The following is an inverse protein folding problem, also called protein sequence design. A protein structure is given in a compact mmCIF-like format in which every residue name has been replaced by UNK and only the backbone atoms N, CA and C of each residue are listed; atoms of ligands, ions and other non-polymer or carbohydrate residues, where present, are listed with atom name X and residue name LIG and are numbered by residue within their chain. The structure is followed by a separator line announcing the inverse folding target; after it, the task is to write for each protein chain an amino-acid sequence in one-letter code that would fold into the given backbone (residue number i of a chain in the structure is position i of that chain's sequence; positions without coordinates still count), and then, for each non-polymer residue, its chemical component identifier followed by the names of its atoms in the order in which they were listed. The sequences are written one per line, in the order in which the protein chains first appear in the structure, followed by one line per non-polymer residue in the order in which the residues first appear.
data_IF_324460330304
#
_entry.id   IF_324460330304
#
_cell.length_a   1.000
_cell.length_b   1.000
_cell.length_c   1.000
_cell.angle_alpha   90.00
_cell.angle_beta   90.00
_cell.angle_gamma   90.00
#
_symmetry.space_group_name_H-M   'P 1'
#
loop_
_entity.id
_entity.type
_entity.pdbx_description
1 polymer ?
#
# COMPACT_ATOMS: atom_id res chain seq x y z
N UNK A 1 31.39 -4.56 -13.72
CA UNK A 1 31.46 -5.08 -12.29
C UNK A 1 30.53 -6.54 -12.28
N UNK A 2 30.60 -7.77 -11.40
CA UNK A 2 29.79 -9.22 -12.05
C UNK A 2 28.40 -9.00 -11.64
N UNK A 3 27.89 -7.97 -11.03
CA UNK A 3 26.41 -8.06 -11.08
C UNK A 3 25.83 -6.70 -11.28
N UNK A 4 26.29 -5.75 -11.84
CA UNK A 4 25.47 -4.92 -12.87
C UNK A 4 24.28 -4.81 -12.94
N UNK A 5 23.80 -6.08 -14.05
CA UNK A 5 22.42 -6.21 -14.42
C UNK A 5 21.39 -5.93 -13.04
N UNK A 6 21.65 -7.00 -12.46
CA UNK A 6 20.90 -7.10 -11.02
C UNK A 6 21.07 -5.80 -10.35
N UNK A 7 22.16 -5.19 -10.37
CA UNK A 7 21.90 -3.84 -9.66
C UNK A 7 21.51 -2.91 -10.51
N UNK A 8 21.22 -2.87 -11.74
CA UNK A 8 20.29 -1.69 -12.25
C UNK A 8 18.91 -2.25 -12.33
N UNK A 9 18.26 -3.51 -11.81
CA UNK A 9 17.07 -3.68 -11.85
C UNK A 9 16.82 -3.36 -10.44
N UNK A 10 17.97 -3.72 -9.48
CA UNK A 10 17.21 -3.17 -8.15
C UNK A 10 17.03 -1.61 -8.09
N UNK A 11 18.18 -0.73 -8.70
CA UNK A 11 18.19 0.46 -8.87
C UNK A 11 17.03 0.99 -10.07
N UNK A 12 16.26 0.35 -10.79
CA UNK A 12 15.20 0.55 -11.90
C UNK A 12 13.89 1.14 -10.59
N UNK A 13 14.08 0.29 -9.31
CA UNK A 13 12.90 0.40 -8.64
C UNK A 13 11.86 -0.42 -9.09
N UNK A 14 12.11 -1.48 -9.80
CA UNK A 14 10.68 -1.99 -10.28
C UNK A 14 10.66 -3.47 -9.72
N UNK A 15 11.33 -3.81 -8.67
CA UNK A 15 10.84 -5.06 -7.84
C UNK A 15 9.73 -4.64 -6.62
N UNK A 16 9.33 -5.96 -6.24
CA UNK A 16 8.48 -6.06 -5.75
C UNK A 16 9.69 -6.21 -4.03
N UNK A 17 8.82 -5.57 -2.95
CA UNK A 17 9.55 -6.35 -1.45
C UNK A 17 9.68 -8.10 -1.65
N UNK A 18 9.03 -8.55 -2.10
CA UNK A 18 9.47 -9.69 -2.18
C UNK A 18 10.67 -10.54 -2.86
N UNK A 19 10.58 -9.66 -4.23
CA UNK A 19 11.99 -9.78 -5.08
C UNK A 19 12.98 -9.46 -4.34
N UNK A 20 12.82 -8.19 -3.39
CA UNK A 20 14.05 -7.75 -3.19
C UNK A 20 15.06 -8.50 -1.82
N UNK A 21 13.71 -9.23 -1.67
CA UNK A 21 13.97 -10.18 0.24
C UNK A 21 14.68 -11.51 -0.72
N UNK A 22 14.43 -12.15 -1.75
CA UNK A 22 14.94 -12.99 -2.57
C UNK A 22 15.84 -12.66 -3.11
N UNK A 23 16.31 -11.54 -3.59
CA UNK A 23 17.76 -11.50 -4.36
C UNK A 23 18.81 -10.84 -2.97
N UNK A 24 17.70 -10.34 -1.63
CA UNK A 24 18.75 -10.04 -0.20
C UNK A 24 19.33 -11.68 -0.16
N UNK A 25 18.77 -12.78 0.06
CA UNK A 25 19.01 -14.10 0.85
C UNK A 25 20.32 -14.33 -0.54
N UNK A 26 19.97 -14.32 -1.49
CA UNK A 26 20.83 -15.08 -2.64
C UNK A 26 22.37 -14.65 -2.77
N UNK A 27 21.98 -13.13 -1.96
CA UNK A 27 23.44 -12.47 -2.04
C UNK A 27 24.11 -12.31 -0.85
N UNK A 28 23.46 -12.81 0.11
CA UNK A 28 23.80 -12.88 1.64
C UNK A 28 24.37 -14.49 1.68
N UNK A 29 23.94 -15.45 0.71
CA UNK A 29 24.67 -16.46 0.38
C UNK A 29 25.54 -17.05 -0.64
N UNK A 30 25.72 -15.78 -1.47
CA UNK A 30 26.81 -15.96 -2.29
C UNK A 30 28.10 -14.99 -1.22
N UNK A 31 27.73 -14.20 -0.94
CA UNK A 31 28.53 -13.49 0.01
C UNK A 31 29.70 -14.30 0.98
N UNK A 32 28.50 -15.02 1.73
CA UNK A 32 28.99 -16.35 2.67
C UNK A 32 29.89 -17.19 2.15
N UNK A 33 29.61 -17.49 0.92
CA UNK A 33 30.43 -18.53 0.12
C UNK A 33 31.74 -17.76 -0.83
N UNK A 34 32.12 -17.13 0.35
CA UNK A 34 33.18 -15.66 -0.19
C UNK A 34 33.30 -15.37 -1.65
N UNK A 35 32.15 -14.91 -2.12
CA UNK A 35 31.69 -13.56 -3.13
C UNK A 35 31.83 -12.33 -3.05
N UNK A 36 32.64 -11.61 -2.58
CA UNK A 36 32.70 -10.38 -1.87
C UNK A 36 32.27 -9.09 -2.73
N UNK A 37 31.65 -9.52 -4.36
CA UNK A 37 31.04 -8.87 -5.34
C UNK A 37 30.13 -8.61 -5.15
N UNK A 38 28.94 -9.47 -4.32
CA UNK A 38 27.52 -9.44 -3.40
C UNK A 38 27.21 -8.88 -2.61
N UNK A 39 28.17 -8.15 -1.99
CA UNK A 39 28.23 -6.69 -1.43
C UNK A 39 28.00 -5.84 -2.16
N UNK A 40 27.96 -5.74 -3.10
CA UNK A 40 27.53 -4.33 -4.18
C UNK A 40 25.93 -4.23 -4.41
N UNK A 41 25.24 -5.89 -4.57
CA UNK A 41 23.56 -5.92 -4.57
C UNK A 41 23.31 -5.99 -3.40
N UNK A 42 24.09 -5.77 -1.90
CA UNK A 42 23.37 -6.08 -0.89
C UNK A 42 23.52 -4.61 -0.13
N UNK A 43 23.96 -3.65 -0.97
CA UNK A 43 23.99 -2.58 -0.93
C UNK A 43 22.90 -1.65 -1.79
N UNK A 44 22.96 -2.41 -3.05
CA UNK A 44 21.58 -1.51 -3.73
C UNK A 44 21.01 -1.90 -3.27
N UNK A 45 20.39 -3.22 -2.46
CA UNK A 45 19.23 -3.43 -2.25
C UNK A 45 18.67 -2.44 -0.89
N UNK A 46 19.33 -2.15 0.04
CA UNK A 46 19.72 -1.32 1.29
C UNK A 46 19.11 -0.57 0.61
N UNK A 47 19.67 0.58 -0.29
CA UNK A 47 18.80 2.02 -1.05
C UNK A 47 17.85 1.84 -2.00
N UNK A 48 17.22 0.56 -2.08
CA UNK A 48 16.08 0.62 -2.97
C UNK A 48 14.93 0.57 -2.18
N UNK A 49 13.75 1.49 -3.12
CA UNK A 49 12.42 1.55 -2.60
C UNK A 49 11.39 0.59 -3.60
N UNK A 50 10.98 -0.23 -2.54
CA UNK A 50 10.06 -1.32 -3.41
C UNK A 50 8.87 -0.64 -3.69
N UNK A 51 8.58 -1.56 -4.86
CA UNK A 51 7.09 -1.68 -5.62
C UNK A 51 5.99 -2.20 -4.24
N UNK A 52 5.24 -1.17 -4.33
CA UNK A 52 4.29 -1.70 -3.68
C UNK A 52 3.45 -2.48 -4.25
N UNK A 53 3.79 -4.18 -3.23
CA UNK A 53 2.71 -5.36 -4.07
C UNK A 53 1.28 -5.24 -4.44
N UNK A 54 1.07 -4.53 -3.66
CA UNK A 54 -0.42 -4.21 -3.67
C UNK A 54 -1.14 -2.84 -2.78
N UNK A 55 -2.42 -2.14 -3.15
CA UNK A 55 -2.46 -1.11 -2.76
C UNK A 55 -3.67 -1.48 -1.69
N UNK A 56 -3.90 -1.13 -0.42
CA UNK A 56 -5.49 -1.01 -0.17
C UNK A 56 -6.43 0.23 -0.27
N UNK A 57 -7.37 -0.18 -0.89
CA UNK A 57 -8.66 0.96 -0.96
C UNK A 57 -9.34 0.59 0.16
N UNK A 58 -9.30 1.90 0.87
CA UNK A 58 -10.31 1.84 2.38
C UNK A 58 -11.24 2.82 2.20
N UNK A 59 -12.40 2.33 1.94
CA UNK A 59 -14.02 2.70 2.56
C UNK A 59 -13.95 3.72 3.64
N UNK A 60 -14.59 4.68 3.99
CA UNK A 60 -14.44 5.46 5.29
C UNK A 60 -15.95 5.85 5.28
N UNK A 61 -16.99 5.65 4.49
CA UNK A 61 -18.37 5.75 4.92
C UNK A 61 -19.47 4.44 5.35
N UNK A 62 -19.23 4.64 6.94
CA UNK A 62 -20.23 3.53 7.30
C UNK A 62 -21.43 3.67 7.03
N UNK A 63 -22.03 2.13 6.58
CA UNK A 63 -23.24 1.54 6.17
C UNK A 63 -23.39 2.96 4.54
N UNK A 64 -22.24 3.08 3.73
CA UNK A 64 -22.18 3.86 2.45
C UNK A 64 -22.63 5.29 2.77
N UNK A 65 -23.28 5.64 3.94
CA UNK A 65 -23.85 7.02 4.24
C UNK A 65 -22.72 7.93 3.94
N UNK A 66 -22.50 9.34 3.41
CA UNK A 66 -21.14 9.86 3.55
C UNK A 66 -21.56 10.94 4.62
N UNK A 67 -22.60 11.39 5.01
CA UNK A 67 -22.96 12.04 6.03
C UNK A 67 -21.63 11.40 7.59
N UNK A 68 -21.64 9.95 7.67
CA UNK A 68 -21.35 9.17 8.62
C UNK A 68 -19.32 9.28 7.79
N UNK A 69 -18.81 10.13 7.43
CA UNK A 69 -17.75 9.99 6.28
C UNK A 69 -16.49 10.19 7.79
N UNK A 70 -15.71 8.99 7.63
CA UNK A 70 -15.05 9.18 8.63
C UNK A 70 -13.15 9.59 8.45
N UNK A 71 -12.79 9.78 6.95
CA UNK A 71 -11.87 10.21 6.20
C UNK A 71 -11.22 11.48 6.86
N UNK A 72 -12.10 12.18 7.45
CA UNK A 72 -12.26 13.46 7.69
C UNK A 72 -11.15 13.42 9.67
N UNK A 73 -11.81 12.74 9.87
CA UNK A 73 -11.27 12.24 11.12
C UNK A 73 -9.85 11.29 11.86
N UNK A 74 -9.99 10.56 10.46
CA UNK A 74 -8.90 9.80 10.15
C UNK A 74 -7.45 10.30 10.09
N UNK A 75 -7.69 11.15 9.19
CA UNK A 75 -6.56 12.14 8.52
C UNK A 75 -6.49 13.03 9.72
N UNK A 76 -6.81 13.87 10.45
CA UNK A 76 -6.65 14.70 11.08
C UNK A 76 -5.95 13.88 12.87
N UNK A 77 -6.25 12.73 13.14
CA UNK A 77 -5.90 12.10 13.78
C UNK A 77 -4.46 11.20 13.42
N UNK A 78 -4.70 10.93 12.36
CA UNK A 78 -3.20 10.16 11.73
C UNK A 78 -3.56 8.47 12.17
N UNK A 79 -4.90 8.25 12.31
CA UNK A 79 -5.49 6.47 12.24
C UNK A 79 -6.16 6.41 10.86
N UNK A 80 -5.89 4.66 10.39
CA UNK A 80 -7.46 4.07 9.76
C UNK A 80 -7.92 2.76 10.71
N UNK A 81 -9.08 2.45 10.63
CA UNK A 81 -9.66 1.57 11.71
C UNK A 81 -11.09 1.09 10.50
N UNK A 82 -11.58 -0.04 11.02
CA UNK A 82 -12.73 -1.17 10.35
C UNK A 82 -12.73 -1.83 11.75
N UNK A 83 -14.04 -1.22 11.88
CA UNK A 83 -14.64 -1.79 12.86
C UNK A 83 -16.00 -2.53 12.85
N UNK A 84 -16.36 -2.96 11.37
CA UNK A 84 -17.39 -3.73 11.46
C UNK A 84 -16.53 -5.59 11.33
N UNK A 85 -16.58 -5.42 12.45
CA UNK A 85 -16.30 -7.10 13.29
C UNK A 85 -16.78 -7.99 11.86
N UNK A 86 -18.52 -8.26 12.06
CA UNK A 86 -19.15 -9.27 11.55
C UNK A 86 -18.91 -9.59 9.98
N UNK A 87 -18.04 -8.67 9.38
CA UNK A 87 -17.43 -8.89 8.27
C UNK A 87 -15.91 -9.80 8.26
N UNK A 88 -16.09 -11.03 8.10
CA UNK A 88 -14.89 -11.75 8.54
C UNK A 88 -13.71 -12.26 7.58
N UNK A 89 -14.31 -12.08 6.37
CA UNK A 89 -13.47 -11.76 5.22
C UNK A 89 -13.01 -10.17 5.20
N UNK A 90 -13.43 -8.98 5.36
CA UNK A 90 -12.88 -7.97 5.08
C UNK A 90 -12.23 -7.79 6.42
N UNK A 91 -12.39 -8.20 7.60
CA UNK A 91 -11.18 -8.00 8.88
C UNK A 91 -10.23 -8.72 8.57
N UNK A 92 -9.74 -10.03 8.01
CA UNK A 92 -9.03 -10.61 7.44
C UNK A 92 -8.28 -10.05 6.43
N UNK A 93 -8.70 -9.61 5.77
CA UNK A 93 -8.21 -8.60 4.49
C UNK A 93 -7.58 -7.65 5.21
N UNK A 94 -7.75 -6.43 6.00
CA UNK A 94 -7.46 -5.40 7.40
C UNK A 94 -6.42 -5.83 7.98
N UNK A 95 -6.66 -7.18 8.66
CA UNK A 95 -5.75 -7.77 9.49
C UNK A 95 -4.13 -7.96 8.69
N UNK A 96 -4.37 -8.28 7.17
CA UNK A 96 -2.94 -8.59 6.62
C UNK A 96 -2.38 -7.58 6.36
N UNK A 97 -2.96 -5.73 6.64
CA UNK A 97 -2.19 -5.08 6.46
C UNK A 97 -0.93 -4.90 7.60
N UNK A 98 0.18 -4.76 7.14
CA UNK A 98 1.27 -4.08 7.80
C UNK A 98 2.04 -2.74 7.58
N UNK A 99 2.93 -2.34 8.85
CA UNK A 99 3.66 -1.24 8.54
C UNK A 99 4.47 -1.14 6.84
N UNK A 100 3.98 -0.13 6.47
CA UNK A 100 4.88 0.59 5.07
C UNK A 100 3.70 0.58 4.26
N UNK A 101 2.52 -0.02 4.16
CA UNK A 101 2.09 -0.56 3.29
C UNK A 101 0.93 0.95 3.27
N UNK A 102 0.84 1.21 1.22
CA UNK A 102 0.04 2.35 1.12
C UNK A 102 -1.20 1.66 1.52
N UNK A 103 -1.85 2.78 1.84
CA UNK A 103 -3.88 2.81 1.92
C UNK A 103 -3.59 4.19 0.98
N UNK A 104 -5.37 4.05 0.39
CA UNK A 104 -5.76 4.91 -0.57
C UNK A 104 -7.60 4.69 0.09
N UNK A 105 -7.92 6.05 0.28
CA UNK A 105 -8.99 6.68 1.10
C UNK A 105 -9.97 6.64 -0.01
N UNK A 106 -11.33 5.99 0.05
CA UNK A 106 -12.22 5.52 -1.44
C UNK A 106 -13.40 5.92 -0.91
N UNK A 107 -14.56 6.54 -1.79
CA UNK A 107 -16.29 6.51 -2.26
C UNK A 107 -16.25 5.78 -3.24
N UNK A 108 -17.29 4.78 -3.23
CA UNK A 108 -17.83 4.80 -4.92
C UNK A 108 -18.50 5.67 -5.23
N UNK A 109 -18.79 6.28 -6.45
CA UNK A 109 -19.78 7.30 -7.47
C UNK A 109 -20.59 6.41 -7.90
N UNK A 110 -20.34 6.40 -9.07
CA UNK A 110 -21.08 5.24 -10.16
C UNK A 110 -20.85 3.85 -9.76
N UNK A 111 -21.90 3.38 -9.14
CA UNK A 111 -22.10 1.89 -8.81
C UNK A 111 -22.04 0.89 -9.94
N UNK A 112 -20.53 0.38 -9.96
CA UNK A 112 -19.73 -0.29 -10.78
C UNK A 112 -19.10 -0.08 -11.69
N UNK A 113 -18.62 1.42 -11.48
CA UNK A 113 -17.54 2.15 -12.58
C UNK A 113 -16.76 3.12 -12.33
N UNK A 114 -16.80 3.91 -10.85
CA UNK A 114 -16.33 4.55 -10.64
C UNK A 114 -16.19 5.08 -9.59
N UNK A 115 -14.92 5.48 -9.07
CA UNK A 115 -14.99 5.60 -7.57
C UNK A 115 -14.10 6.63 -7.33
N UNK A 116 -13.90 7.87 -6.11
CA UNK A 116 -13.68 9.08 -6.11
C UNK A 116 -12.20 8.86 -4.65
N UNK A 117 -11.14 9.21 -5.02
CA UNK A 117 -10.59 9.02 -3.72
C UNK A 117 -9.85 9.90 -2.61
N UNK A 118 -10.03 10.33 -1.66
CA UNK A 118 -10.09 11.36 -0.51
C UNK A 118 -8.99 11.64 0.30
N UNK A 119 -7.69 10.94 -0.42
CA UNK A 119 -6.44 11.09 -0.02
C UNK A 119 -5.51 9.71 -0.10
N UNK A 120 -4.48 9.57 0.49
CA UNK A 120 -3.77 8.59 0.52
C UNK A 120 -2.66 8.64 1.92
N UNK A 121 -1.98 7.65 2.12
CA UNK A 121 -0.64 7.45 3.21
C UNK A 121 -0.09 6.22 3.54
N UNK A 122 0.70 6.13 4.57
CA UNK A 122 1.60 4.66 4.49
C UNK A 122 1.04 4.29 6.05
N UNK A 123 1.42 2.95 6.06
CA UNK A 123 1.01 2.38 8.16
C UNK A 123 2.50 2.87 8.35
N UNK A 124 2.46 3.85 9.51
CA UNK A 124 3.72 3.90 10.29
C UNK A 124 3.56 2.98 11.20
N UNK A 125 2.46 2.17 11.90
CA UNK A 125 2.92 1.12 12.86
C UNK A 125 0.94 0.76 12.97
N UNK A 126 1.14 -0.65 13.39
CA UNK A 126 -0.52 -1.12 13.83
C UNK A 126 -0.63 -1.01 15.55
N UNK A 127 -1.67 -0.65 16.11
CA UNK A 127 -1.79 -0.55 17.59
C UNK A 127 -2.91 -0.98 17.89
N UNK A 128 -3.69 -1.14 18.46
CA UNK A 128 -5.24 -1.73 19.50
C UNK A 128 -5.50 -0.68 20.30
N UNK A 129 -7.06 -0.44 20.63
CA UNK A 129 -7.61 -0.05 21.00
C UNK A 129 -7.96 -0.49 22.88
N UNK A 130 -8.43 0.19 23.90
CA UNK A 130 -8.96 -0.16 25.05
C UNK A 130 -9.98 -1.76 24.72
N UNK A 131 -10.60 -1.94 23.81
CA UNK A 131 -10.84 -2.98 24.03
C UNK A 131 -10.65 -4.04 23.08
N UNK A 132 -9.32 -4.17 22.69
CA UNK A 132 -8.23 -4.91 21.55
C UNK A 132 -8.82 -4.73 19.93
N UNK A 133 -8.94 -3.53 19.92
CA UNK A 133 -9.88 -3.17 18.05
C UNK A 133 -8.44 -3.39 17.73
N UNK A 134 -8.10 -3.66 16.65
CA UNK A 134 -6.96 -3.37 15.51
C UNK A 134 -7.35 -2.21 14.83
N UNK A 135 -5.97 -1.19 14.78
CA UNK A 135 -6.26 0.22 13.92
C UNK A 135 -4.59 0.39 13.50
N UNK A 136 -4.55 1.00 11.86
CA UNK A 136 -3.53 1.67 11.44
C UNK A 136 -3.64 3.09 11.90
N UNK A 137 -1.83 3.08 12.53
CA UNK A 137 -1.54 4.56 12.89
C UNK A 137 -0.89 4.79 11.64
N UNK A 138 -1.26 5.78 10.99
CA UNK A 138 -0.66 6.49 9.30
C UNK A 138 0.24 7.65 9.31
N UNK A 139 0.77 7.87 8.30
CA UNK A 139 1.08 9.44 8.02
C UNK A 139 0.61 9.10 6.36
N UNK A 140 -0.14 9.98 6.70
CA UNK A 140 -0.76 10.90 5.91
C UNK A 140 -0.28 11.45 4.78
N UNK A 141 -0.06 11.84 3.42
CA UNK A 141 0.28 12.69 2.68
C UNK A 141 -0.42 14.25 2.96
N UNK A 142 0.50 15.03 2.81
CA UNK A 142 -0.14 16.64 2.79
C UNK A 142 -1.43 16.45 1.85
N UNK A 143 -1.30 15.91 0.48
CA UNK A 143 -2.51 16.49 -0.46
C UNK A 143 -3.58 15.98 -0.21
N UNK A 144 -4.17 16.90 -0.48
CA UNK A 144 -6.12 17.03 -0.03
C UNK A 144 -7.07 16.84 -1.50
N UNK A 145 -6.50 16.60 -2.59
CA UNK A 145 -7.29 16.69 -3.71
C UNK A 145 -7.83 15.67 -3.91
N UNK A 146 -9.02 15.37 -4.43
CA UNK A 146 -9.96 14.61 -4.69
C UNK A 146 -10.11 14.04 -6.34
N UNK A 147 -9.61 12.80 -6.49
CA UNK A 147 -9.35 12.78 -8.31
C UNK A 147 -10.70 11.32 -8.21
N UNK A 148 -11.42 11.09 -9.11
CA UNK A 148 -12.26 10.21 -9.31
C UNK A 148 -11.68 9.10 -10.68
N UNK A 149 -11.76 7.64 -10.28
CA UNK A 149 -10.63 6.83 -10.94
C UNK A 149 -11.58 5.93 -11.17
N UNK A 150 -11.09 4.91 -12.30
CA UNK A 150 -12.03 3.53 -12.11
C UNK A 150 -12.31 2.55 -10.92
N UNK A 151 -13.19 1.73 -10.99
CA UNK A 151 -13.74 0.80 -9.79
C UNK A 151 -12.65 -0.09 -9.26
N UNK A 152 -12.16 -0.89 -10.61
CA UNK A 152 -11.38 -1.86 -10.51
C UNK A 152 -12.02 -3.08 -9.43
N UNK A 153 -13.12 -3.26 -9.54
CA UNK A 153 -13.48 -4.20 -8.90
C UNK A 153 -13.71 -4.14 -7.03
N UNK A 154 -13.23 -2.87 -6.42
CA UNK A 154 -13.56 -2.08 -5.10
C UNK A 154 -14.33 -1.64 -4.59
N UNK A 155 -15.50 -2.76 -4.46
CA UNK A 155 -17.08 -2.81 -4.29
C UNK A 155 -16.62 -2.80 -2.82
N UNK A 156 -16.23 -3.35 -1.83
CA UNK A 156 -16.08 -3.63 -0.27
C UNK A 156 -15.65 -2.08 0.02
N UNK A 157 -15.66 -1.91 2.06
CA UNK A 157 -15.16 -1.40 2.61
C UNK A 157 -13.23 -1.71 2.79
N UNK A 158 -13.10 -2.74 2.87
CA UNK A 158 -11.85 -3.50 2.27
C UNK A 158 -11.38 -4.04 1.35
N UNK A 159 -10.94 -3.21 0.23
CA UNK A 159 -10.13 -3.88 -1.11
C UNK A 159 -8.83 -3.62 -1.12
N UNK A 160 -8.09 -5.12 -1.04
CA UNK A 160 -6.53 -5.08 -1.29
C UNK A 160 -6.46 -5.28 -2.64
N UNK A 161 -5.71 -4.41 -3.82
CA UNK A 161 -5.80 -4.75 -5.42
C UNK A 161 -4.10 -4.88 -5.58
N UNK A 162 -3.71 -5.78 -6.03
CA UNK A 162 -2.59 -6.24 -6.70
C UNK A 162 -1.71 -5.17 -7.45
N UNK A 163 -0.69 -4.55 -7.07
CA UNK A 163 0.04 -3.51 -7.98
C UNK A 163 -0.06 -3.76 -9.74
N UNK A 164 -0.49 -4.97 -9.60
CA UNK A 164 -0.31 -5.21 -11.58
C UNK A 164 -1.92 -4.78 -11.74
N UNK A 165 -2.63 -5.11 -10.92
CA UNK A 165 -4.19 -5.02 -11.54
C UNK A 165 -4.44 -3.26 -11.42
N UNK A 166 -3.93 -2.90 -10.35
CA UNK A 166 -3.87 -1.49 -9.92
C UNK A 166 -2.91 -0.31 -11.40
N UNK A 167 -2.34 -0.89 -12.24
CA UNK A 167 -1.41 -0.40 -13.74
C UNK A 167 -2.20 -0.52 -14.80
N UNK A 168 -2.49 -1.70 -14.47
CA UNK A 168 -3.86 -1.87 -15.83
C UNK A 168 -4.95 -1.39 -15.70
N UNK A 169 -5.35 -0.93 -14.77
CA UNK A 169 -6.71 -0.20 -14.99
C UNK A 169 -6.52 1.30 -14.48
N UNK A 170 -5.73 1.37 -13.54
CA UNK A 170 -5.39 3.04 -13.05
C UNK A 170 -4.52 4.05 -14.47
N UNK A 171 -6.09 4.65 -14.29
CA UNK A 171 -4.88 6.40 -15.23
C UNK A 171 -3.66 6.97 -14.48
N UNK A 172 -2.93 7.55 -15.79
CA UNK A 172 -1.62 8.29 -15.15
C UNK A 172 -1.83 9.57 -13.90
N UNK A 173 -2.82 10.21 -13.62
CA UNK A 173 -3.87 10.78 -13.30
C UNK A 173 -3.56 10.44 -11.49
N UNK A 174 -4.03 9.04 -11.30
CA UNK A 174 -3.84 8.67 -10.19
C UNK A 174 -2.14 8.48 -9.80
N UNK A 175 -1.57 8.07 -10.58
CA UNK A 175 -0.07 8.21 -9.94
C UNK A 175 0.40 9.39 -10.26
N UNK A 176 0.26 10.33 -10.25
CA UNK A 176 0.59 11.51 -10.39
C UNK A 176 0.17 12.40 -8.71
N UNK A 177 -1.24 11.71 -8.69
CA UNK A 177 -1.74 12.23 -7.27
C UNK A 177 -1.13 11.02 -6.36
N UNK A 178 -0.94 10.27 -6.37
CA UNK A 178 0.16 9.50 -5.50
C UNK A 178 1.50 9.97 -5.30
N UNK A 179 2.32 11.32 -6.08
CA UNK A 179 3.72 11.99 -6.37
C UNK A 179 4.44 10.80 -6.67
N UNK A 180 3.96 9.96 -7.79
CA UNK A 180 4.89 9.11 -8.28
C UNK A 180 4.72 9.25 -9.94
#
# INVERSE_FOLDING_TARGET
MKYQKIIDQVKSGNMTRADLDKLKQNAEQKLANGDKDANSVLSAINYAKPIDSYILFMGFCPGADFNERLDVEWKQKGICRFDYLESEHQLERFNSICTGDLVALKKREKFGKTMKLYGHGRVKSVAYDENNIRYLVMEWSNQDEVIEVPLMGANSTVDIKSIEAVESEMPEEFFKWLGK
#
